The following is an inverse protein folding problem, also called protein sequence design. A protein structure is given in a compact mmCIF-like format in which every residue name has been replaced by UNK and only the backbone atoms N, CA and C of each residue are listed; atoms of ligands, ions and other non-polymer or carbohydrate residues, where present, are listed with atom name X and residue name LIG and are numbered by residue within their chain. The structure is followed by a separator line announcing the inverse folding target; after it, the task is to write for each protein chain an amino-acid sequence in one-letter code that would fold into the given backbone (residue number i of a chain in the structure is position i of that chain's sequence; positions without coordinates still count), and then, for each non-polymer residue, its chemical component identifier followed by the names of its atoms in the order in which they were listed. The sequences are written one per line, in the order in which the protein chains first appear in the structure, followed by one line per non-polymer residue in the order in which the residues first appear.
data_IF_346874649737
#
_entry.id   IF_346874649737
#
_cell.length_a   1.000
_cell.length_b   1.000
_cell.length_c   1.000
_cell.angle_alpha   90.00
_cell.angle_beta   90.00
_cell.angle_gamma   90.00
#
_symmetry.space_group_name_H-M   'P 1'
#
loop_
_entity.id
_entity.type
_entity.pdbx_description
1 polymer ?
#
# COMPACT_ATOMS: atom_id res chain seq x y z
N UNK A 1 -24.49 14.63 52.30
CA UNK A 1 -23.85 15.22 51.26
C UNK A 1 -22.95 14.51 50.39
N UNK A 2 -21.39 14.35 51.05
CA UNK A 2 -20.53 13.19 50.50
C UNK A 2 -20.88 11.95 49.89
N UNK A 3 -22.09 11.47 50.08
CA UNK A 3 -22.39 10.25 49.71
C UNK A 3 -23.15 10.28 48.64
N UNK A 4 -23.61 11.96 48.06
CA UNK A 4 -23.82 12.05 46.54
C UNK A 4 -22.78 12.43 45.57
N UNK A 5 -22.18 12.98 46.30
CA UNK A 5 -20.67 13.34 45.62
C UNK A 5 -20.25 11.52 44.79
N UNK A 6 -19.91 11.00 45.78
CA UNK A 6 -18.91 9.85 45.68
C UNK A 6 -19.92 8.73 44.66
N UNK A 7 -20.99 8.65 44.67
CA UNK A 7 -21.80 8.05 43.64
C UNK A 7 -21.94 8.61 42.07
N UNK A 8 -21.72 9.70 42.14
CA UNK A 8 -21.94 10.84 40.84
C UNK A 8 -20.24 10.78 40.35
N UNK A 9 -18.96 10.38 41.45
CA UNK A 9 -17.86 10.29 40.72
C UNK A 9 -17.84 8.66 40.33
N UNK A 10 -18.07 7.87 40.82
CA UNK A 10 -18.32 6.69 40.73
C UNK A 10 -18.97 6.27 38.91
N UNK A 11 -20.45 6.76 38.90
CA UNK A 11 -20.84 6.65 37.63
C UNK A 11 -20.26 7.66 36.39
N UNK A 12 -19.78 8.17 36.52
CA UNK A 12 -19.07 9.25 35.58
C UNK A 12 -17.59 8.62 35.33
N UNK A 13 -16.92 8.14 36.27
CA UNK A 13 -15.78 6.91 35.80
C UNK A 13 -15.96 5.49 35.36
N UNK A 14 -17.35 5.04 35.14
CA UNK A 14 -18.09 3.44 34.35
C UNK A 14 -18.14 4.16 33.59
N UNK A 15 -19.07 5.49 32.98
CA UNK A 15 -19.40 5.86 32.13
C UNK A 15 -18.02 6.19 30.45
N UNK A 16 -17.04 7.30 31.43
CA UNK A 16 -15.74 6.91 30.48
C UNK A 16 -15.43 5.51 30.32
N UNK A 17 -14.88 5.01 31.33
CA UNK A 17 -14.67 3.16 30.99
C UNK A 17 -15.53 2.68 30.19
N UNK A 18 -16.58 2.72 29.61
CA UNK A 18 -17.55 1.81 28.95
C UNK A 18 -17.45 2.56 27.37
N UNK A 19 -17.24 3.87 28.00
CA UNK A 19 -16.80 4.22 26.25
C UNK A 19 -15.16 4.47 25.61
N UNK A 20 -14.48 4.22 26.17
CA UNK A 20 -13.37 3.72 25.65
C UNK A 20 -13.07 1.86 25.60
N UNK A 21 -14.23 1.22 26.25
CA UNK A 21 -14.09 -0.06 25.67
C UNK A 21 -14.89 0.13 24.23
N UNK A 22 -15.98 0.68 23.86
CA UNK A 22 -16.22 0.62 22.61
C UNK A 22 -16.34 1.38 21.53
N UNK A 23 -14.89 2.28 21.47
CA UNK A 23 -14.19 2.79 20.36
C UNK A 23 -12.98 1.85 19.79
N UNK A 24 -12.62 0.55 20.76
CA UNK A 24 -12.12 -0.39 19.60
C UNK A 24 -13.02 -1.36 18.80
N UNK A 25 -14.32 -1.38 18.75
CA UNK A 25 -15.50 -2.08 17.84
C UNK A 25 -16.22 -1.34 17.15
N UNK A 26 -15.37 0.10 16.29
CA UNK A 26 -16.04 0.87 15.41
C UNK A 26 -15.19 0.85 13.99
N UNK A 27 -13.63 -0.18 14.17
CA UNK A 27 -13.25 -0.40 12.61
C UNK A 27 -13.97 -1.36 12.10
N UNK A 28 -15.42 -1.02 12.19
CA UNK A 28 -16.16 -1.88 11.04
C UNK A 28 -15.46 -1.34 9.53
N UNK A 29 -14.76 -2.22 8.92
CA UNK A 29 -14.09 -1.77 7.52
C UNK A 29 -15.06 -1.91 6.11
N UNK A 30 -15.37 -0.53 6.12
CA UNK A 30 -16.54 -0.59 5.00
C UNK A 30 -15.86 -1.03 4.15
N UNK A 31 -16.47 -1.72 3.00
CA UNK A 31 -16.18 -1.81 1.90
C UNK A 31 -15.63 -1.38 0.75
N UNK A 32 -13.95 -1.16 0.42
CA UNK A 32 -13.14 0.44 -0.47
C UNK A 32 -13.34 0.05 -1.91
N UNK A 33 -14.33 0.50 -2.60
CA UNK A 33 -14.71 0.88 -3.42
C UNK A 33 -13.98 -0.16 -4.71
N UNK A 34 -12.42 -0.40 -4.37
CA UNK A 34 -11.42 -0.37 -5.42
C UNK A 34 -11.71 -2.74 -5.24
N UNK A 35 -12.49 -2.74 -4.42
CA UNK A 35 -13.13 -4.29 -5.17
C UNK A 35 -13.92 -4.25 -6.10
N UNK A 36 -13.77 -3.89 -7.24
CA UNK A 36 -14.65 -4.26 -8.44
C UNK A 36 -14.31 -5.71 -8.70
N UNK A 37 -15.45 -6.72 -8.52
CA UNK A 37 -15.31 -8.11 -8.65
C UNK A 37 -15.09 -8.44 -9.59
N UNK A 38 -13.76 -8.82 -10.06
CA UNK A 38 -12.57 -9.18 -11.14
C UNK A 38 -13.62 -10.55 -11.81
N UNK A 39 -14.66 -9.93 -12.46
CA UNK A 39 -15.26 -10.98 -13.43
C UNK A 39 -14.75 -11.87 -13.98
N UNK A 40 -15.64 -13.01 -13.96
CA UNK A 40 -15.34 -14.58 -14.58
C UNK A 40 -14.15 -14.10 -15.35
N UNK A 41 -12.38 -14.40 -14.67
CA UNK A 41 -11.21 -14.67 -15.30
C UNK A 41 -11.61 -16.02 -16.41
N UNK A 42 -11.51 -15.99 -17.29
CA UNK A 42 -11.58 -17.09 -18.29
C UNK A 42 -11.04 -18.31 -17.76
N UNK A 43 -11.38 -19.32 -17.28
CA UNK A 43 -10.78 -20.47 -16.99
C UNK A 43 -10.56 -20.70 -15.56
N UNK A 44 -10.77 -21.78 -15.19
CA UNK A 44 -10.11 -22.36 -13.31
C UNK A 44 -9.36 -21.88 -12.40
N UNK A 45 -9.20 -20.65 -12.38
CA UNK A 45 -9.36 -19.35 -11.13
C UNK A 45 -10.49 -19.41 -10.51
N UNK A 46 -10.94 -20.31 -9.00
CA UNK A 46 -11.96 -19.73 -8.43
C UNK A 46 -11.42 -18.97 -7.64
N UNK A 47 -11.01 -17.35 -7.76
CA UNK A 47 -10.78 -16.57 -7.10
C UNK A 47 -11.66 -16.27 -5.79
N UNK A 48 -11.55 -17.33 -4.70
CA UNK A 48 -11.86 -16.94 -3.31
C UNK A 48 -11.96 -15.64 -3.12
N UNK A 49 -13.21 -15.29 -2.07
CA UNK A 49 -12.99 -13.81 -1.68
C UNK A 49 -11.23 -13.08 -1.77
N UNK A 50 -11.27 -11.71 -2.23
CA UNK A 50 -10.12 -11.11 -2.36
C UNK A 50 -9.78 -10.94 -1.33
N UNK A 51 -8.69 -11.39 -0.28
CA UNK A 51 -8.29 -11.12 1.38
C UNK A 51 -7.45 -9.35 0.93
N UNK A 52 -7.73 -8.70 1.26
CA UNK A 52 -7.27 -7.46 1.10
C UNK A 52 -6.16 -7.11 1.86
N UNK A 53 -6.56 -7.42 3.18
CA UNK A 53 -5.60 -7.43 4.30
C UNK A 53 -4.38 -8.43 4.39
N UNK A 54 -4.71 -9.49 4.09
CA UNK A 54 -3.26 -10.76 3.79
C UNK A 54 -2.87 -10.25 2.24
N UNK A 55 -3.45 -10.09 1.31
CA UNK A 55 -2.37 -9.31 0.01
C UNK A 55 -1.65 -7.97 0.85
N UNK A 56 -2.21 -7.04 1.16
CA UNK A 56 -1.12 -6.53 1.76
C UNK A 56 -0.18 -6.36 3.01
N UNK A 57 -0.52 -7.58 3.55
CA UNK A 57 1.02 -8.13 4.44
C UNK A 57 1.68 -8.51 3.68
N UNK A 58 1.60 -9.68 2.43
CA UNK A 58 2.02 -10.53 1.55
C UNK A 58 2.83 -9.26 0.82
N UNK A 59 2.14 -8.37 0.12
CA UNK A 59 2.97 -6.94 -0.71
C UNK A 59 4.29 -6.67 0.32
N UNK A 60 3.94 -6.06 1.91
CA UNK A 60 4.50 -5.15 2.58
C UNK A 60 5.92 -6.29 3.31
N UNK A 61 5.74 -7.51 3.67
CA UNK A 61 6.63 -8.26 3.47
C UNK A 61 8.10 -8.38 2.74
N UNK A 62 7.88 -8.56 1.32
CA UNK A 62 8.49 -7.57 0.17
C UNK A 62 9.54 -6.79 0.59
N UNK A 63 9.30 -5.75 1.55
CA UNK A 63 10.13 -4.76 1.81
C UNK A 63 11.81 -5.39 2.20
N UNK A 64 12.70 -5.09 2.03
CA UNK A 64 13.91 -5.58 2.52
C UNK A 64 14.95 -6.68 1.88
N UNK A 65 13.81 -7.43 0.78
CA UNK A 65 14.64 -8.55 0.19
C UNK A 65 15.17 -8.25 -0.99
N UNK A 66 16.03 -9.01 -1.14
CA UNK A 66 16.89 -8.19 -2.30
C UNK A 66 16.17 -8.84 -3.36
N UNK A 67 15.78 -8.55 -4.51
CA UNK A 67 15.25 -8.41 -5.81
C UNK A 67 15.99 -9.26 -6.75
N UNK A 68 15.00 -10.46 -7.38
CA UNK A 68 15.69 -11.02 -8.08
C UNK A 68 16.72 -10.65 -9.01
N UNK A 69 17.29 -11.57 -9.85
CA UNK A 69 17.94 -11.43 -11.46
C UNK A 69 17.01 -11.33 -12.35
N UNK A 70 16.30 -10.43 -13.15
CA UNK A 70 15.31 -10.27 -14.29
C UNK A 70 15.96 -9.94 -15.02
N UNK A 71 15.91 -10.42 -16.34
CA UNK A 71 16.55 -10.16 -17.60
C UNK A 71 15.07 -9.47 -18.36
N UNK A 72 15.03 -8.04 -18.68
CA UNK A 72 13.96 -7.35 -19.42
C UNK A 72 14.54 -7.32 -20.77
N UNK A 73 13.20 -6.87 -21.49
CA UNK A 73 13.80 -6.22 -22.83
C UNK A 73 13.57 -4.45 -22.86
N UNK A 74 14.34 -3.85 -23.41
CA UNK A 74 14.29 -2.35 -23.91
C UNK A 74 13.28 -2.43 -25.13
N UNK A 75 13.61 -1.03 -25.08
CA UNK A 75 12.89 -0.48 -26.74
C UNK A 75 12.86 -1.14 -27.80
N UNK A 76 14.31 -1.14 -27.76
CA UNK A 76 15.19 -2.22 -29.26
C UNK A 76 14.50 -3.33 -28.96
N UNK A 77 14.34 -3.87 -28.59
CA UNK A 77 13.96 -5.41 -27.94
C UNK A 77 15.57 -6.08 -27.39
N UNK A 78 16.73 -5.71 -26.86
CA UNK A 78 17.91 -5.74 -26.22
C UNK A 78 17.63 -6.45 -24.73
N UNK A 79 17.67 -7.33 -24.07
CA UNK A 79 18.14 -7.57 -22.99
C UNK A 79 19.08 -6.49 -21.85
N UNK A 80 17.96 -6.73 -21.11
CA UNK A 80 19.01 -6.09 -20.27
C UNK A 80 18.59 -6.67 -18.71
N UNK A 81 19.77 -6.98 -17.85
CA UNK A 81 19.54 -8.00 -16.59
C UNK A 81 19.46 -6.39 -15.60
N UNK A 82 18.77 -6.79 -14.36
CA UNK A 82 18.82 -5.92 -13.59
C UNK A 82 19.75 -6.05 -12.62
N UNK A 83 20.61 -7.08 -12.95
CA UNK A 83 22.00 -7.05 -12.16
C UNK A 83 22.81 -5.80 -12.54
N UNK A 84 23.00 -5.68 -13.77
CA UNK A 84 23.72 -4.49 -14.46
C UNK A 84 23.30 -2.83 -13.51
N UNK A 85 22.35 -2.74 -13.16
CA UNK A 85 22.08 -1.59 -12.22
C UNK A 85 22.43 -1.54 -10.81
N UNK A 86 22.83 -3.01 -10.12
CA UNK A 86 23.75 -2.97 -9.00
C UNK A 86 25.02 -1.58 -8.85
N UNK A 87 25.10 -1.35 -7.11
CA UNK A 87 26.09 -0.71 -6.67
C UNK A 87 25.23 1.09 -6.60
N UNK A 88 24.54 1.26 -7.21
CA UNK A 88 23.43 2.44 -6.93
C UNK A 88 21.93 2.42 -6.58
N UNK A 89 21.69 3.39 -5.95
CA UNK A 89 20.04 3.49 -5.90
C UNK A 89 19.20 3.59 -7.50
N UNK A 90 18.32 2.31 -7.53
CA UNK A 90 17.13 2.30 -8.75
C UNK A 90 15.63 2.10 -8.33
N UNK A 91 15.61 3.00 -9.46
CA UNK A 91 14.45 3.32 -9.06
C UNK A 91 13.43 2.62 -10.33
N UNK A 92 12.39 1.54 -10.26
CA UNK A 92 11.35 1.18 -11.51
C UNK A 92 10.33 1.64 -10.90
N UNK A 93 9.77 2.18 -12.48
CA UNK A 93 8.17 2.22 -11.89
C UNK A 93 7.70 1.91 -13.40
N UNK A 94 6.45 0.70 -12.80
CA UNK A 94 5.68 -0.34 -13.52
C UNK A 94 4.23 0.69 -14.17
N UNK A 95 4.69 1.19 -15.48
CA UNK A 95 3.54 1.25 -16.52
C UNK A 95 2.69 0.71 -17.89
N UNK A 96 1.92 0.99 -18.26
CA UNK A 96 1.53 0.88 -19.29
C UNK A 96 0.53 1.46 -19.83
N UNK A 97 0.58 1.64 -21.18
CA UNK A 97 0.79 2.88 -22.02
C UNK A 97 -0.81 3.36 -22.64
N UNK A 98 -1.76 2.20 -22.47
CA UNK A 98 -3.04 2.46 -22.34
C UNK A 98 -3.67 3.03 -20.99
N UNK A 99 -2.59 3.12 -20.11
CA UNK A 99 -3.30 4.06 -18.61
C UNK A 99 -2.99 5.71 -19.18
N UNK A 100 -4.22 6.40 -19.60
CA UNK A 100 -4.34 7.60 -20.63
C UNK A 100 -4.08 8.48 -19.10
N UNK A 101 -4.41 8.60 -17.79
CA UNK A 101 -4.20 9.78 -16.69
C UNK A 101 -3.62 9.38 -15.94
N UNK A 102 -3.60 8.17 -15.01
CA UNK A 102 -2.53 7.95 -13.95
C UNK A 102 -0.99 8.34 -14.23
N UNK A 103 -0.90 6.87 -15.17
CA UNK A 103 0.25 6.45 -15.24
C UNK A 103 1.47 7.98 -15.88
N UNK A 104 1.14 9.18 -16.74
CA UNK A 104 1.50 9.83 -17.44
C UNK A 104 1.64 10.91 -15.91
N UNK A 105 0.42 10.95 -15.28
CA UNK A 105 0.91 11.91 -14.17
C UNK A 105 2.01 11.33 -12.83
N UNK A 106 1.64 9.89 -12.71
CA UNK A 106 3.08 9.15 -11.71
C UNK A 106 4.26 9.47 -12.60
N UNK A 107 4.24 9.33 -13.99
CA UNK A 107 5.83 9.53 -14.50
C UNK A 107 6.31 11.00 -14.53
N UNK A 108 5.18 11.83 -15.02
CA UNK A 108 5.74 13.08 -14.61
C UNK A 108 6.10 13.52 -12.79
N UNK A 109 5.30 13.18 -11.97
CA UNK A 109 5.83 13.68 -10.48
C UNK A 109 7.19 12.80 -10.37
N UNK A 110 7.03 11.94 -10.51
CA UNK A 110 8.87 10.75 -10.30
C UNK A 110 9.77 11.77 -11.12
N UNK A 111 9.68 12.24 -12.80
CA UNK A 111 10.77 13.19 -13.04
C UNK A 111 10.80 14.42 -12.54
N UNK A 112 10.24 15.03 -11.62
CA UNK A 112 10.26 16.19 -10.80
C UNK A 112 10.92 15.56 -9.35
N UNK A 113 10.51 14.70 -8.65
CA UNK A 113 11.02 14.45 -7.54
C UNK A 113 12.68 13.97 -7.80
N UNK A 114 12.80 13.39 -9.05
CA UNK A 114 14.42 12.90 -9.31
C UNK A 114 15.13 14.17 -10.02
N UNK A 115 14.92 15.55 -10.35
CA UNK A 115 15.42 16.56 -10.44
C UNK A 115 16.11 17.33 -9.18
N UNK A 116 15.81 16.65 -7.75
CA UNK A 116 16.52 17.33 -6.74
C UNK A 116 17.31 16.24 -6.25
N UNK A 117 16.65 14.56 -6.43
CA UNK A 117 17.19 14.05 -5.88
C UNK A 117 18.71 13.12 -6.55
N UNK A 118 18.43 13.42 -7.74
CA UNK A 118 20.35 13.52 -8.07
C UNK A 118 21.27 14.26 -7.94
N UNK A 119 20.81 15.17 -7.82
CA UNK A 119 21.59 16.44 -7.06
C UNK A 119 22.63 15.85 -5.87
N UNK A 120 21.40 15.72 -5.00
CA UNK A 120 22.17 15.08 -3.32
C UNK A 120 22.61 13.55 -3.43
N UNK A 121 22.22 12.41 -4.37
CA UNK A 121 23.14 11.62 -4.56
C UNK A 121 24.16 11.39 -5.62
N UNK A 122 24.35 12.53 -5.92
CA UNK A 122 25.81 11.98 -6.56
C UNK A 122 25.86 11.18 -7.96
N UNK A 123 25.30 11.14 -8.71
CA UNK A 123 25.44 10.25 -9.91
C UNK A 123 26.50 10.30 -10.68
#
# INVERSE_FOLDING_TARGET
MIGRCLRALLASLLFLAVALLAADEAAADKPRLTARPQGLLRGDLTLTALDEKAAFAFSQAAIGRTVGDFVLLDRDGQPVELSRYRGKPLLVNFIYTACFQVCPTTTRNLQKALENTVNVMGA
#
